data_IF_613468431135
#
_entry.id   IF_613468431135
#
_cell.length_a   1.000
_cell.length_b   1.000
_cell.length_c   1.000
_cell.angle_alpha   90.00
_cell.angle_beta   90.00
_cell.angle_gamma   90.00
#
_symmetry.space_group_name_H-M   'P 1'
#
loop_
_entity.id
_entity.type
_entity.pdbx_description
1 polymer ?
#
# COMPACT_ATOMS: atom_id res chain seq x y z
N UNK A 1 17.02 -15.00 1.52
CA UNK A 1 18.41 -14.84 2.34
C UNK A 1 18.68 -16.19 3.74
N UNK A 2 18.42 -15.52 4.79
CA UNK A 2 18.36 -16.66 6.14
C UNK A 2 17.53 -17.96 6.13
N UNK A 3 16.56 -17.68 5.42
CA UNK A 3 15.36 -18.87 5.48
C UNK A 3 15.30 -19.43 4.09
N UNK A 4 15.74 -19.44 2.97
CA UNK A 4 16.16 -19.54 1.90
C UNK A 4 17.76 -19.49 0.99
N UNK A 5 18.07 -20.31 0.63
CA UNK A 5 19.57 -19.92 -0.46
C UNK A 5 20.74 -20.58 0.52
N UNK A 6 21.95 -20.13 0.06
CA UNK A 6 22.77 -20.06 0.67
C UNK A 6 23.18 -20.18 2.47
N UNK A 7 22.67 -19.34 3.08
CA UNK A 7 22.72 -18.79 4.45
C UNK A 7 21.63 -19.96 5.43
N UNK A 8 20.51 -20.58 4.59
CA UNK A 8 19.85 -21.61 4.86
C UNK A 8 20.30 -22.91 4.83
N UNK A 9 21.25 -23.70 3.72
CA UNK A 9 21.99 -24.73 3.49
C UNK A 9 23.35 -24.85 4.69
N UNK A 10 23.79 -23.26 4.89
CA UNK A 10 24.31 -23.54 6.44
C UNK A 10 24.13 -23.44 7.55
N UNK A 11 23.12 -24.23 7.81
CA UNK A 11 22.09 -24.52 8.84
C UNK A 11 21.36 -23.08 10.08
N UNK A 12 22.04 -21.78 9.56
CA UNK A 12 21.37 -20.55 9.73
C UNK A 12 20.19 -20.53 10.11
N UNK A 13 19.28 -20.95 9.09
CA UNK A 13 17.88 -21.81 9.47
C UNK A 13 17.09 -22.24 10.25
N UNK A 14 18.06 -23.42 10.97
CA UNK A 14 17.70 -23.83 11.56
C UNK A 14 18.09 -23.53 13.33
N UNK A 15 19.06 -22.65 13.62
CA UNK A 15 19.29 -21.96 14.50
C UNK A 15 17.87 -20.61 14.75
N UNK A 16 17.71 -20.14 13.54
CA UNK A 16 16.86 -19.05 13.93
C UNK A 16 15.38 -20.11 14.09
N UNK A 17 14.92 -20.97 13.38
CA UNK A 17 13.87 -21.94 13.76
C UNK A 17 14.32 -22.50 15.26
N UNK A 18 15.22 -22.79 16.01
CA UNK A 18 14.86 -23.30 17.44
C UNK A 18 14.93 -22.41 18.23
N UNK A 19 15.85 -21.41 17.64
CA UNK A 19 16.34 -20.02 18.89
C UNK A 19 14.61 -19.38 19.27
N UNK A 20 13.91 -19.13 17.86
CA UNK A 20 12.99 -18.66 18.33
C UNK A 20 11.46 -19.01 17.97
N UNK A 21 11.41 -20.21 17.66
CA UNK A 21 10.17 -21.12 17.89
C UNK A 21 9.45 -21.32 16.55
N UNK A 22 10.12 -20.80 15.67
CA UNK A 22 9.38 -20.50 14.29
C UNK A 22 9.19 -21.49 13.69
N UNK A 23 7.38 -21.50 12.92
CA UNK A 23 7.27 -22.89 12.41
C UNK A 23 7.38 -22.34 10.86
N UNK A 24 8.14 -23.26 10.16
CA UNK A 24 8.33 -23.11 8.52
C UNK A 24 7.66 -24.08 7.73
N UNK A 25 6.62 -24.52 7.96
CA UNK A 25 5.42 -25.30 7.01
C UNK A 25 6.00 -24.94 5.73
N UNK A 26 6.59 -25.76 4.73
CA UNK A 26 6.22 -25.76 3.16
C UNK A 26 4.79 -25.20 2.59
N UNK A 27 4.31 -25.71 3.21
CA UNK A 27 2.59 -25.52 2.96
C UNK A 27 2.20 -24.18 3.03
N UNK A 28 2.66 -23.58 4.22
CA UNK A 28 2.22 -22.36 4.55
C UNK A 28 3.22 -21.68 3.64
N UNK A 29 4.08 -21.42 2.98
CA UNK A 29 5.17 -20.67 2.15
C UNK A 29 4.54 -19.32 1.51
N UNK A 30 2.96 -19.58 1.02
CA UNK A 30 2.54 -18.56 -0.10
C UNK A 30 2.10 -17.66 1.14
N UNK A 31 1.38 -17.83 2.26
CA UNK A 31 0.76 -17.41 3.43
C UNK A 31 2.27 -16.39 3.76
N UNK A 32 3.65 -17.03 4.10
CA UNK A 32 4.58 -15.96 4.79
C UNK A 32 4.75 -15.21 3.73
N UNK A 33 4.92 -15.35 2.53
CA UNK A 33 5.57 -14.06 1.47
C UNK A 33 4.11 -13.27 0.87
N UNK A 34 3.03 -13.50 0.98
CA UNK A 34 2.22 -12.45 1.69
C UNK A 34 1.89 -11.49 2.42
N UNK A 35 2.05 -12.22 3.74
CA UNK A 35 2.41 -11.62 4.82
C UNK A 35 3.62 -10.30 4.71
N UNK A 36 4.70 -10.80 4.59
CA UNK A 36 6.08 -9.93 4.29
C UNK A 36 5.71 -8.61 3.22
N UNK A 37 4.95 -9.09 1.92
CA UNK A 37 4.74 -8.08 1.04
C UNK A 37 4.06 -7.00 1.62
N UNK A 38 3.09 -7.71 2.47
CA UNK A 38 2.30 -6.48 3.08
C UNK A 38 2.86 -5.84 4.05
N UNK A 39 3.56 -6.17 4.99
CA UNK A 39 4.75 -5.89 5.61
C UNK A 39 5.68 -4.69 5.23
N UNK A 40 6.25 -5.19 4.67
CA UNK A 40 7.00 -4.14 3.56
C UNK A 40 5.71 -2.98 2.33
N UNK A 41 5.34 -3.24 2.11
CA UNK A 41 4.30 -2.47 1.35
C UNK A 41 3.67 -1.17 2.14
N UNK A 42 3.17 -1.74 3.56
CA UNK A 42 2.43 -0.52 4.61
C UNK A 42 3.78 0.01 5.06
N UNK A 43 4.89 -0.47 5.11
CA UNK A 43 5.99 0.52 5.89
C UNK A 43 6.37 1.47 4.89
N UNK A 44 6.33 1.45 3.43
CA UNK A 44 6.67 2.56 2.37
C UNK A 44 5.61 3.34 2.45
N UNK A 45 4.16 2.75 1.96
CA UNK A 45 2.85 3.73 2.63
C UNK A 45 3.04 4.11 3.56
N UNK A 46 3.05 3.94 5.17
CA UNK A 46 3.22 4.61 6.04
C UNK A 46 4.45 5.62 5.87
N UNK A 47 5.69 5.81 5.59
CA UNK A 47 6.50 6.80 4.99
C UNK A 47 6.18 7.69 4.20
N UNK A 48 5.48 7.27 3.22
CA UNK A 48 4.54 8.62 1.80
C UNK A 48 3.78 8.92 2.45
N UNK A 49 2.67 8.15 3.55
CA UNK A 49 1.47 9.30 4.18
C UNK A 49 2.24 10.33 4.80
N UNK A 50 3.56 9.78 5.83
CA UNK A 50 4.27 10.80 6.66
C UNK A 50 4.55 12.13 5.43
N UNK A 51 5.43 11.75 4.49
CA UNK A 51 6.12 12.67 3.59
C UNK A 51 4.77 13.52 2.58
N UNK A 52 3.75 13.11 2.55
CA UNK A 52 2.27 13.19 1.80
C UNK A 52 1.59 14.92 2.73
N UNK A 53 1.70 14.10 4.11
CA UNK A 53 0.91 15.14 5.33
C UNK A 53 1.52 16.03 5.76
N UNK A 54 3.35 16.26 5.72
CA UNK A 54 4.03 17.28 5.76
C UNK A 54 4.33 18.32 4.97
N UNK A 55 4.40 17.64 3.18
CA UNK A 55 4.31 18.56 1.80
C UNK A 55 3.04 19.03 1.71
N UNK A 56 2.07 18.66 1.66
CA UNK A 56 0.70 19.18 1.68
C UNK A 56 0.02 19.54 2.38
N UNK A 57 -0.56 21.50 2.41
CA UNK A 57 -0.98 22.10 3.48
C UNK A 57 -2.53 20.96 4.02
N UNK A 58 -2.25 21.39 5.36
CA UNK A 58 -3.71 20.38 6.14
C UNK A 58 -3.69 21.10 7.34
N UNK A 59 -4.85 21.00 8.18
CA UNK A 59 -4.87 20.73 9.34
C UNK A 59 -4.04 20.28 10.19
N UNK A 60 -3.13 20.78 11.37
CA UNK A 60 -2.62 20.70 12.52
C UNK A 60 -2.73 18.87 12.82
N UNK A 61 -4.38 18.90 13.29
CA UNK A 61 -5.03 18.11 13.82
C UNK A 61 -5.42 16.66 13.12
N UNK A 62 -5.58 17.48 11.63
CA UNK A 62 -5.76 16.01 10.43
C UNK A 62 -4.01 15.41 9.80
N UNK A 63 -2.92 16.14 9.88
CA UNK A 63 -2.04 15.74 9.97
C UNK A 63 -1.66 14.93 11.12
N UNK A 64 -1.51 14.83 12.54
CA UNK A 64 -1.36 14.16 13.88
C UNK A 64 -2.71 12.92 13.44
N UNK A 65 -3.99 13.34 12.93
CA UNK A 65 -4.79 12.26 13.54
C UNK A 65 -4.38 10.86 12.14
N UNK A 66 -3.85 11.15 11.00
CA UNK A 66 -4.04 10.56 9.80
C UNK A 66 -2.48 10.01 10.44
N UNK A 67 -1.42 10.50 10.91
CA UNK A 67 0.04 9.56 11.36
C UNK A 67 0.02 8.87 12.44
N UNK A 68 -1.07 9.06 13.61
CA UNK A 68 -1.25 8.42 14.76
C UNK A 68 -1.83 7.23 13.55
N UNK A 69 -2.74 6.91 13.30
CA UNK A 69 -3.75 5.81 12.50
C UNK A 69 -2.54 5.69 11.68
N UNK A 70 -2.15 5.28 10.99
CA UNK A 70 -1.36 4.78 9.82
C UNK A 70 -0.46 4.20 10.71
N UNK A 71 0.55 4.45 11.69
CA UNK A 71 1.04 3.83 12.36
C UNK A 71 0.81 3.08 13.10
N UNK A 72 -0.28 2.88 14.28
CA UNK A 72 -0.87 2.40 14.87
C UNK A 72 -1.08 0.89 14.04
N UNK A 73 -1.91 1.14 12.79
CA UNK A 73 -2.41 0.45 11.91
C UNK A 73 -1.31 -0.42 11.18
N UNK A 74 -0.41 0.44 10.79
CA UNK A 74 1.35 -0.56 10.33
C UNK A 74 1.54 -1.33 11.50
N UNK A 75 1.83 -0.72 12.85
CA UNK A 75 2.52 -2.07 13.47
C UNK A 75 1.81 -2.71 14.07
N UNK A 76 0.17 -3.15 14.19
CA UNK A 76 -0.77 -4.05 14.42
C UNK A 76 -0.29 -4.80 13.01
N UNK A 77 -0.42 -4.47 12.16
CA UNK A 77 -0.41 -5.46 10.77
C UNK A 77 0.99 -5.88 10.62
N UNK A 78 1.97 -5.29 11.16
CA UNK A 78 3.05 -5.97 10.40
C UNK A 78 3.24 -7.00 11.99
N UNK A 79 3.60 -7.19 12.86
CA UNK A 79 3.40 -7.50 14.32
C UNK A 79 2.58 -9.02 14.47
N UNK A 80 1.45 -8.44 14.23
CA UNK A 80 0.22 -9.83 13.78
C UNK A 80 0.47 -10.42 12.73
N UNK A 81 0.58 -10.26 11.72
CA UNK A 81 0.84 -10.37 10.38
C UNK A 81 2.02 -11.62 10.44
N UNK A 82 3.11 -10.88 10.97
CA UNK A 82 4.82 -11.83 10.79
C UNK A 82 4.79 -12.71 12.24
N UNK A 83 3.52 -12.37 13.20
CA UNK A 83 3.03 -13.38 14.19
C UNK A 83 2.83 -14.71 13.64
N UNK A 84 1.40 -14.57 12.70
CA UNK A 84 -0.03 -15.41 12.29
C UNK A 84 1.49 -16.11 11.26
N UNK A 85 2.57 -15.30 10.59
CA UNK A 85 3.36 -16.15 9.53
C UNK A 85 4.21 -17.05 9.93
N UNK A 86 5.11 -16.33 11.01
CA UNK A 86 5.90 -17.71 11.53
C UNK A 86 5.61 -18.10 12.95
N UNK A 87 4.70 -17.95 13.51
CA UNK A 87 4.70 -18.49 14.90
C UNK A 87 3.09 -19.35 15.07
N UNK A 88 2.65 -19.62 13.74
CA UNK A 88 1.76 -20.78 13.51
C UNK A 88 0.27 -19.72 13.31
N UNK A 89 -0.70 -20.28 12.29
CA UNK A 89 -1.94 -19.68 12.04
C UNK A 89 -2.77 -19.49 12.97
N UNK A 90 -3.14 -19.25 14.01
CA UNK A 90 -4.06 -18.93 14.67
C UNK A 90 -5.44 -17.63 14.81
N UNK A 91 -6.53 -17.86 15.08
CA UNK A 91 -7.54 -16.94 15.05
C UNK A 91 -7.27 -15.65 15.32
N UNK A 92 -6.53 -15.66 16.75
CA UNK A 92 -6.39 -14.68 17.12
C UNK A 92 -5.19 -13.78 16.88
N UNK A 93 -4.16 -13.87 15.78
CA UNK A 93 -2.95 -13.13 15.32
C UNK A 93 -3.68 -12.65 14.24
N UNK A 94 -4.38 -13.72 13.17
CA UNK A 94 -5.02 -13.51 12.17
C UNK A 94 -6.50 -12.54 12.67
N UNK A 95 -7.13 -12.46 13.42
CA UNK A 95 -7.99 -10.89 13.57
C UNK A 95 -7.64 -9.58 14.10
N UNK A 96 -6.26 -10.04 14.60
CA UNK A 96 -5.33 -8.48 15.27
C UNK A 96 -5.30 -7.47 13.91
N UNK A 97 -4.53 -8.96 13.41
CA UNK A 97 -4.09 -8.27 11.36
C UNK A 97 -5.27 -7.72 10.91
N UNK A 98 -6.42 -8.62 10.82
CA UNK A 98 -6.92 -7.62 10.33
C UNK A 98 -7.71 -6.22 10.87
N UNK A 99 -8.04 -6.43 12.08
CA UNK A 99 -8.02 -5.04 12.69
C UNK A 99 -6.77 -3.81 12.57
N UNK A 100 -5.75 -4.13 12.43
CA UNK A 100 -4.68 -3.64 11.78
C UNK A 100 -4.51 -2.85 10.56
N UNK A 101 -4.80 -3.70 9.35
CA UNK A 101 -5.36 -3.27 8.08
C UNK A 101 -6.72 -2.77 8.14
N UNK A 102 -7.79 -2.57 8.83
CA UNK A 102 -8.75 -1.64 8.90
C UNK A 102 -8.67 -0.45 9.53
N UNK A 103 -7.06 -0.47 10.18
CA UNK A 103 -6.92 1.19 10.74
C UNK A 103 -6.07 1.47 9.36
N UNK A 104 -5.46 0.72 8.67
CA UNK A 104 -4.48 1.24 7.84
C UNK A 104 -5.60 2.11 7.13
N UNK A 105 -6.91 1.54 6.68
CA UNK A 105 -7.52 1.58 5.58
C UNK A 105 -8.51 3.17 6.16
N UNK A 106 -8.53 3.07 7.67
CA UNK A 106 -9.04 4.27 7.83
C UNK A 106 -8.34 5.20 8.28
N UNK A 107 -6.92 5.21 8.09
CA UNK A 107 -5.94 6.65 8.10
C UNK A 107 -6.21 7.27 6.17
N UNK A 108 -6.22 6.06 5.05
CA UNK A 108 -6.36 6.36 4.06
C UNK A 108 -7.51 7.26 3.79
N UNK A 109 -9.17 6.85 4.60
CA UNK A 109 -10.19 7.78 4.54
C UNK A 109 -9.80 9.26 4.93
N UNK A 110 -9.20 9.18 6.17
CA UNK A 110 -8.38 10.16 6.44
C UNK A 110 -7.99 11.61 5.64
N UNK A 111 -7.22 10.92 5.13
CA UNK A 111 -6.36 11.29 4.55
C UNK A 111 -6.81 11.60 2.52
N UNK A 112 -7.63 10.83 2.44
CA UNK A 112 -8.49 11.49 1.29
C UNK A 112 -9.30 12.75 2.07
N UNK A 113 -10.09 12.32 2.52
CA UNK A 113 -10.65 13.71 3.36
C UNK A 113 -10.37 15.22 4.00
N UNK A 114 -8.60 14.99 4.15
CA UNK A 114 -7.64 15.75 4.27
C UNK A 114 -7.04 16.08 2.87
N UNK A 115 -7.13 15.68 1.94
CA UNK A 115 -6.43 16.06 0.36
C UNK A 115 -8.10 16.72 -0.21
N UNK A 116 -8.83 16.47 -0.38
CA UNK A 116 -10.35 17.16 -0.82
C UNK A 116 -10.23 18.40 -1.28
N UNK A 117 -9.89 18.75 -3.23
CA UNK A 117 -9.20 19.07 -3.77
C UNK A 117 -10.32 20.52 -3.48
N UNK A 118 -11.80 20.41 -3.93
CA UNK A 118 -12.78 21.26 -3.93
C UNK A 118 -13.39 22.45 -3.14
N UNK A 119 -12.13 22.07 -1.66
CA UNK A 119 -12.90 22.82 -0.40
C UNK A 119 -12.25 24.39 -0.76
N UNK A 120 -12.93 25.13 -0.52
CA UNK A 120 -12.43 26.82 -0.81
C UNK A 120 -11.46 27.36 0.06
N UNK A 121 -10.84 26.84 1.01
CA UNK A 121 -9.78 26.93 1.51
C UNK A 121 -8.61 26.19 1.03
N UNK A 122 -8.64 25.64 -0.20
CA UNK A 122 -7.77 24.42 -0.41
C UNK A 122 -7.35 24.98 -2.33
N UNK A 123 -8.33 26.81 -2.55
CA UNK A 123 -8.05 26.85 -3.73
C UNK A 123 -6.42 28.45 -3.89
N UNK A 124 -6.10 28.13 -4.61
CA UNK A 124 -4.86 28.54 -4.72
C UNK A 124 -5.21 30.05 -5.56
N UNK A 125 -4.60 31.29 -5.25
CA UNK A 125 -4.38 32.70 -5.75
C UNK A 125 -3.54 33.31 -6.87
N UNK A 126 -2.42 32.01 -6.94
CA UNK A 126 -1.84 32.46 -7.65
C UNK A 126 -1.84 31.36 -8.76
N UNK A 127 -1.53 32.56 -9.87
CA UNK A 127 -1.81 31.57 -11.40
C UNK A 127 -0.25 30.95 -12.28
N UNK A 128 0.54 31.25 -11.27
CA UNK A 128 1.93 30.68 -11.60
C UNK A 128 2.09 28.81 -11.53
N UNK A 129 1.52 28.67 -10.63
CA UNK A 129 2.00 27.71 -9.43
C UNK A 129 0.78 26.19 -10.74
N UNK A 130 1.08 25.01 -10.53
CA UNK A 130 0.58 24.06 -11.64
C UNK A 130 -1.13 24.10 -11.17
N UNK A 131 -1.68 24.98 -11.69
CA UNK A 131 -3.16 25.25 -11.48
C UNK A 131 -3.97 25.15 -12.77
N UNK A 132 -5.08 24.80 -12.78
CA UNK A 132 -6.45 24.64 -14.08
C UNK A 132 -6.66 26.20 -13.96
N UNK A 133 -7.13 26.37 -14.78
CA UNK A 133 -7.55 28.12 -14.92
C UNK A 133 -9.08 28.21 -13.96
N UNK A 134 -9.08 27.76 -13.36
CA UNK A 134 -10.54 27.96 -12.26
C UNK A 134 -9.87 27.79 -10.50
N UNK A 135 -8.61 27.82 -10.61
CA UNK A 135 -7.88 28.22 -9.78
C UNK A 135 -7.58 26.93 -8.29
N UNK A 136 -7.84 25.53 -8.66
CA UNK A 136 -7.53 24.08 -8.44
C UNK A 136 -5.72 23.78 -8.23
N UNK A 137 -5.95 23.33 -7.17
CA UNK A 137 -4.35 23.15 -7.23
C UNK A 137 -3.95 21.50 -7.85
N UNK A 138 -3.30 21.39 -8.51
CA UNK A 138 -3.51 20.04 -9.51
C UNK A 138 -2.38 19.07 -8.99
N UNK A 139 -1.22 19.39 -8.11
CA UNK A 139 -0.82 18.43 -7.32
C UNK A 139 -1.68 17.79 -6.00
N UNK A 140 -2.54 18.17 -5.75
CA UNK A 140 -3.63 17.83 -4.24
C UNK A 140 -4.25 17.27 -5.17
N UNK A 141 -5.23 17.16 -6.38
CA UNK A 141 -5.64 16.63 -7.26
C UNK A 141 -5.30 15.48 -7.75
N UNK A 142 -3.70 15.70 -7.87
CA UNK A 142 -2.95 13.94 -7.96
C UNK A 142 -3.16 13.05 -6.72
N UNK A 143 -2.50 13.93 -5.80
CA UNK A 143 -2.36 13.02 -4.84
C UNK A 143 -4.12 12.70 -3.92
N UNK A 144 -5.02 13.18 -4.51
CA UNK A 144 -6.18 12.99 -3.95
C UNK A 144 -6.87 11.85 -4.59
N UNK A 145 -6.39 11.73 -6.13
CA UNK A 145 -7.04 10.68 -7.04
C UNK A 145 -5.99 9.52 -6.79
N UNK A 146 -4.57 9.71 -6.37
CA UNK A 146 -3.93 8.64 -6.07
C UNK A 146 -4.19 7.88 -4.79
N UNK A 147 -4.48 8.50 -3.56
CA UNK A 147 -5.03 7.87 -2.57
C UNK A 147 -6.34 7.29 -2.62
N UNK A 148 -7.65 7.73 -3.58
CA UNK A 148 -8.65 7.34 -3.50
C UNK A 148 -8.22 5.71 -4.42
N UNK A 149 -7.26 5.59 -5.35
CA UNK A 149 -7.21 4.75 -6.29
C UNK A 149 -6.48 3.34 -5.15
N UNK A 150 -5.67 3.77 -4.06
CA UNK A 150 -5.04 3.02 -3.34
C UNK A 150 -6.01 2.39 -2.08
N UNK A 151 -7.11 2.94 -1.70
CA UNK A 151 -7.83 3.12 -1.18
C UNK A 151 -9.25 2.05 -1.60
N UNK A 152 -9.34 1.84 -3.08
CA UNK A 152 -10.09 1.50 -3.92
C UNK A 152 -9.44 0.17 -3.91
N UNK A 153 -7.60 -0.02 -4.59
CA UNK A 153 -7.24 -1.21 -4.59
C UNK A 153 -7.27 -2.33 -3.01
N UNK A 154 -6.94 -1.28 -2.00
CA UNK A 154 -7.12 -2.33 -0.67
C UNK A 154 -8.04 -2.79 -0.95
N UNK A 155 -9.24 -2.29 -0.93
CA UNK A 155 -10.58 -2.65 -0.66
C UNK A 155 -10.91 -4.15 -1.60
N UNK A 156 -10.09 -3.78 -3.09
CA UNK A 156 -10.35 -4.89 -4.41
C UNK A 156 -9.51 -6.03 -3.62
N UNK A 157 -8.21 -6.05 -3.22
CA UNK A 157 -7.55 -6.75 -2.53
C UNK A 157 -8.17 -7.52 -1.62
N UNK A 158 -8.99 -6.89 -0.36
CA UNK A 158 -9.40 -7.63 0.70
C UNK A 158 -10.73 -8.57 0.17
N UNK A 159 -11.03 -7.98 -0.89
CA UNK A 159 -12.46 -8.74 -1.10
C UNK A 159 -11.61 -10.08 -1.74
N UNK A 160 -10.98 -9.97 -2.86
CA UNK A 160 -10.63 -11.04 -3.45
C UNK A 160 -9.72 -11.96 -2.25
N UNK A 161 -9.24 -11.49 -1.16
CA UNK A 161 -8.62 -12.41 -0.26
C UNK A 161 -9.27 -13.07 0.67
N UNK A 162 -10.77 -12.54 0.82
CA UNK A 162 -11.66 -13.52 1.18
C UNK A 162 -12.01 -14.64 0.79
N UNK A 163 -11.44 -15.01 -0.58
CA UNK A 163 -11.96 -15.59 -1.26
C UNK A 163 -11.20 -17.25 -1.49
N UNK A 164 -9.58 -16.73 -0.64
CA UNK A 164 -8.78 -17.53 -0.54
C UNK A 164 -8.74 -18.11 0.58
N UNK A 165 -9.66 -18.65 1.66
CA UNK A 165 -10.50 -19.25 2.80
C UNK A 165 -8.94 -19.15 3.37
N UNK A 166 -8.20 -20.05 4.21
CA UNK A 166 -7.29 -20.27 4.97
C UNK A 166 -6.04 -19.78 3.84
N UNK A 167 -6.23 -19.61 3.21
CA UNK A 167 -5.25 -19.39 2.71
C UNK A 167 -4.22 -18.91 1.47
N UNK A 168 -3.81 -19.04 1.16
CA UNK A 168 -3.00 -18.86 0.55
C UNK A 168 -2.38 -20.50 -0.57
N UNK A 169 -3.74 -21.04 -0.24
CA UNK A 169 -4.21 -21.98 -1.71
C UNK A 169 -3.01 -21.33 -3.40
N UNK A 170 -1.61 -21.89 -3.39
CA UNK A 170 -1.70 -21.85 -4.66
C UNK A 170 -1.46 -20.84 -5.38
N UNK A 171 -1.49 -19.16 -5.47
CA UNK A 171 -1.80 -18.39 -6.34
C UNK A 171 -0.62 -18.12 -6.70
N UNK A 172 0.93 -18.39 -6.12
CA UNK A 172 2.07 -18.50 -6.27
C UNK A 172 2.71 -19.77 -6.72
N UNK A 173 1.71 -20.87 -6.68
CA UNK A 173 1.96 -22.21 -7.75
C UNK A 173 3.08 -22.28 -8.45
N UNK A 174 3.98 -23.17 -8.79
CA UNK A 174 4.72 -22.76 -10.13
C UNK A 174 4.07 -23.29 -11.68
N UNK A 175 2.84 -24.20 -11.15
CA UNK A 175 2.05 -24.82 -12.46
C UNK A 175 0.66 -23.96 -12.28
N UNK A 176 0.59 -22.72 -11.57
CA UNK A 176 -0.86 -21.86 -11.59
C UNK A 176 0.10 -20.56 -12.34
N UNK A 177 1.40 -20.25 -12.04
CA UNK A 177 2.14 -19.39 -12.63
C UNK A 177 2.36 -19.30 -14.14
N UNK A 178 2.70 -20.40 -14.51
CA UNK A 178 2.79 -20.93 -15.65
C UNK A 178 1.41 -21.21 -16.75
N UNK A 179 0.25 -21.21 -15.40
CA UNK A 179 -1.17 -21.80 -16.80
C UNK A 179 -1.20 -20.44 -17.46
N UNK A 180 -1.61 -20.42 -18.49
CA UNK A 180 -1.98 -19.11 -19.28
C UNK A 180 -3.68 -19.18 -18.91
N UNK A 181 -4.54 -20.32 -18.55
CA UNK A 181 -5.99 -19.71 -18.30
C UNK A 181 -5.95 -19.39 -16.82
N UNK A 182 -5.66 -18.21 -16.22
CA UNK A 182 -5.73 -18.52 -14.95
C UNK A 182 -7.02 -17.72 -14.10
N UNK A 183 -8.07 -18.48 -13.18
CA UNK A 183 -9.12 -18.03 -12.45
C UNK A 183 -9.04 -16.38 -12.44
N UNK A 184 -9.97 -16.05 -12.54
CA UNK A 184 -10.49 -14.48 -12.38
C UNK A 184 -10.48 -14.13 -10.94
N UNK A 185 -9.96 -14.88 -9.85
CA UNK A 185 -9.70 -14.80 -8.18
C UNK A 185 -8.03 -14.32 -8.71
N UNK A 186 -7.44 -15.40 -9.53
CA UNK A 186 -6.20 -15.40 -8.74
C UNK A 186 -5.54 -13.80 -10.11
N UNK A 187 -6.10 -13.79 -11.32
CA UNK A 187 -5.79 -12.67 -11.67
C UNK A 187 -6.21 -11.42 -11.07
N UNK A 188 -7.02 -11.48 -10.32
CA UNK A 188 -7.74 -10.63 -8.99
C UNK A 188 -6.27 -9.99 -8.18
N UNK A 189 -5.71 -11.22 -7.59
CA UNK A 189 -4.89 -10.68 -6.59
C UNK A 189 -3.44 -9.94 -7.22
N UNK A 190 -2.68 -10.79 -8.80
CA UNK A 190 -2.32 -10.48 -9.44
C UNK A 190 -2.44 -9.10 -9.73
N UNK A 191 -3.29 -8.60 -10.45
CA UNK A 191 -3.85 -7.22 -11.03
C UNK A 191 -3.68 -6.30 -8.95
N UNK A 192 -4.63 -6.46 -8.13
CA UNK A 192 -4.02 -5.81 -7.14
C UNK A 192 -2.50 -5.71 -6.61
N UNK A 193 -1.83 -6.46 -6.30
CA UNK A 193 -0.49 -6.36 -6.43
C UNK A 193 0.37 -5.22 -7.35
N UNK A 194 0.09 -5.32 -8.70
CA UNK A 194 0.85 -4.75 -9.80
C UNK A 194 -0.05 -2.97 -9.57
N UNK A 195 -1.39 -3.28 -9.00
CA UNK A 195 -1.64 -1.94 -9.16
C UNK A 195 -1.36 -1.23 -7.63
N UNK A 196 -1.05 -1.73 -6.80
CA UNK A 196 -0.32 -1.23 -5.49
C UNK A 196 1.15 -0.60 -5.50
N UNK A 197 2.11 -1.71 -6.20
CA UNK A 197 3.21 -0.89 -6.62
C UNK A 197 3.21 0.31 -7.09
N UNK A 198 2.60 -0.03 -9.09
CA UNK A 198 2.16 0.78 -9.78
C UNK A 198 1.95 2.39 -8.30
N UNK A 199 0.64 2.89 -7.98
CA UNK A 199 0.37 3.46 -7.02
C UNK A 199 1.73 4.40 -5.61
N UNK A 200 2.07 3.10 -5.34
CA UNK A 200 3.50 3.61 -4.30
C UNK A 200 4.42 4.20 -5.42
N UNK A 201 4.86 3.45 -6.48
CA UNK A 201 5.63 4.94 -7.45
C UNK A 201 5.64 6.14 -7.62
N UNK A 202 3.57 6.38 -7.97
CA UNK A 202 2.89 7.57 -8.58
C UNK A 202 3.12 7.98 -7.20
N UNK A 203 3.10 7.64 -6.15
CA UNK A 203 3.12 8.63 -4.76
C UNK A 203 4.39 9.08 -4.68
N UNK A 204 5.57 8.12 -4.58
CA UNK A 204 7.23 8.82 -4.47
C UNK A 204 7.43 9.67 -5.61
N UNK A 205 6.62 9.42 -6.77
CA UNK A 205 7.28 10.86 -7.88
C UNK A 205 6.18 11.51 -7.31
N UNK A 206 4.93 12.36 -7.18
CA UNK A 206 4.49 13.11 -6.24
C UNK A 206 5.34 13.77 -5.17
N UNK A 207 5.43 13.11 -4.59
CA UNK A 207 6.24 14.01 -3.47
C UNK A 207 7.59 14.36 -3.66
N UNK A 208 8.46 13.26 -4.46
CA UNK A 208 10.17 14.14 -4.90
C UNK A 208 8.68 15.66 -5.88
N UNK A 209 8.37 15.14 -6.52
CA UNK A 209 8.14 16.35 -7.56
C UNK A 209 7.72 18.00 -6.87
N UNK A 210 7.13 17.72 -5.71
CA UNK A 210 6.36 18.70 -5.03
C UNK A 210 7.78 19.06 -4.16
N UNK A 211 8.80 17.93 -3.20
CA UNK A 211 9.79 18.67 -2.40
C UNK A 211 10.75 19.53 -3.47
N UNK A 212 10.95 18.77 -5.07
CA UNK A 212 11.86 19.63 -5.46
C UNK A 212 11.02 20.81 -6.56
N UNK A 213 9.35 21.14 -5.95
CA UNK A 213 9.29 21.90 -6.58
C UNK A 213 8.94 22.41 -8.37
N UNK A 214 9.13 21.05 -8.57
CA UNK A 214 8.74 21.26 -10.34
C UNK A 214 7.49 22.28 -10.69
N UNK A 215 8.04 23.28 -11.71
CA UNK A 215 7.39 23.56 -12.19
C UNK A 215 6.95 24.08 -13.67
N UNK A 216 6.35 24.94 -14.21
CA UNK A 216 5.74 24.70 -15.77
C UNK A 216 4.70 23.91 -16.80
N UNK A 217 5.00 24.46 -17.75
CA UNK A 217 4.24 23.46 -19.11
C UNK A 217 4.70 21.51 -18.71
N UNK A 218 5.50 21.17 -18.20
CA UNK A 218 6.19 20.10 -18.24
C UNK A 218 4.94 19.47 -17.10
N UNK A 219 5.75 19.93 -16.04
CA UNK A 219 4.61 19.87 -14.85
C UNK A 219 3.16 19.31 -14.98
N UNK A 220 2.97 20.29 -15.11
CA UNK A 220 0.91 20.63 -15.92
C UNK A 220 0.70 19.57 -16.51
N UNK A 221 1.30 18.92 -17.17
CA UNK A 221 1.11 17.50 -18.25
C UNK A 221 1.41 16.98 -17.50
N UNK A 222 2.51 16.51 -16.95
CA UNK A 222 2.95 15.13 -16.57
C UNK A 222 1.99 15.29 -15.16
N UNK A 223 1.08 15.95 -14.43
CA UNK A 223 0.05 15.57 -13.47
C UNK A 223 -1.21 15.58 -14.00
N UNK A 224 -1.33 15.97 -14.81
CA UNK A 224 -2.65 15.51 -15.90
C UNK A 224 -2.55 13.99 -16.30
N UNK A 225 -1.22 13.69 -16.66
CA UNK A 225 -1.09 12.58 -16.96
C UNK A 225 -1.47 11.39 -16.11
N UNK A 226 -0.54 11.69 -14.90
CA UNK A 226 -0.64 10.88 -14.09
C UNK A 226 -2.45 10.51 -13.33
N UNK A 227 -2.98 11.49 -13.54
CA UNK A 227 -4.25 11.95 -12.74
C UNK A 227 -5.14 10.98 -13.90
N UNK A 228 -5.28 10.86 -15.65
CA UNK A 228 -5.91 10.27 -15.97
C UNK A 228 -5.25 8.82 -16.41
N UNK A 229 -3.76 8.83 -16.26
CA UNK A 229 -3.36 7.48 -16.16
C UNK A 229 -3.83 7.11 -15.52
N UNK A 230 -3.90 6.95 -14.45
CA UNK A 230 -4.26 6.45 -12.56
C UNK A 230 -5.48 5.33 -13.08
N UNK A 231 -7.23 6.17 -14.52
CA UNK A 231 -7.54 5.61 -14.61
C UNK A 231 -7.97 4.52 -15.36
N UNK A 232 -6.91 4.24 -16.88
CA UNK A 232 -6.77 3.09 -17.47
C UNK A 232 -6.42 2.27 -16.82
N UNK A 233 -5.70 2.13 -15.45
CA UNK A 233 -4.98 0.56 -14.46
C UNK A 233 -6.13 0.04 -13.75
N UNK A 234 -7.15 0.51 -13.81
CA UNK A 234 -8.83 0.15 -13.32
C UNK A 234 -9.63 -1.09 -13.69
N UNK A 235 -9.07 -1.01 -15.13
CA UNK A 235 -10.06 -1.67 -15.89
C UNK A 235 -9.04 -3.03 -16.37
#
# INVERSE_FOLDING_TARGET
GTLSGPLAEWGVKDVFVNLLGMKLDPAEREGRIVMLYHSIALAIIEIETYFITSIVPMKKNQQSNINATITIGYIMTMFFGLGFAYFGHNWAFHGLFIVGQSIVFLAGIFLISALWPWKNEHKVKDKDYAHSKKGTDLERVAFFVMAVATIGSAAFGAIAGMFFGNGFESFLAEDVIRNPHKPVLQLSVIGHLHIMLTLIAIAITLVIGRWLDFKGIYHKIAMRLMIFGDRKSVV
#
